data_IF_818631254202
#
_entry.id   IF_818631254202
#
_cell.length_a   1.000
_cell.length_b   1.000
_cell.length_c   1.000
_cell.angle_alpha   90.00
_cell.angle_beta   90.00
_cell.angle_gamma   90.00
#
_symmetry.space_group_name_H-M   'P 1'
#
loop_
_entity.id
_entity.type
_entity.pdbx_description
1 polymer ?
#
# COMPACT_ATOMS: atom_id res chain seq x y z
N UNK A 1 -4.28 -1.66 12.04
CA UNK A 1 -3.20 -2.17 11.68
C UNK A 1 -3.71 -3.65 12.30
N UNK A 2 -3.21 -4.86 12.31
CA UNK A 2 -3.28 -5.70 13.14
C UNK A 2 -2.14 -6.71 12.70
N UNK A 3 -1.49 -7.80 13.42
CA UNK A 3 -0.19 -8.48 13.33
C UNK A 3 -0.90 -9.99 12.76
N UNK A 4 -0.36 -10.77 11.68
CA UNK A 4 -0.68 -11.91 11.21
C UNK A 4 0.56 -12.79 10.66
N UNK A 5 0.01 -14.02 10.78
CA UNK A 5 1.60 -14.80 10.73
C UNK A 5 0.69 -16.04 9.46
N UNK A 6 1.44 -16.41 8.74
CA UNK A 6 1.11 -17.38 7.67
C UNK A 6 0.68 -17.23 6.39
N UNK A 7 0.48 -18.08 5.38
CA UNK A 7 0.44 -18.20 3.95
C UNK A 7 -0.46 -17.04 3.70
N UNK A 8 -1.64 -17.81 4.08
CA UNK A 8 -2.97 -16.74 3.95
C UNK A 8 -2.82 -15.24 3.39
N UNK A 9 -2.29 -14.60 4.65
CA UNK A 9 -2.02 -12.96 4.52
C UNK A 9 -1.32 -12.93 4.20
N UNK A 10 -0.31 -13.44 3.91
CA UNK A 10 1.06 -13.32 2.75
C UNK A 10 0.54 -13.28 1.42
N UNK A 11 -0.38 -13.60 1.22
CA UNK A 11 -0.66 -14.05 -0.32
C UNK A 11 -2.00 -13.05 -0.64
N UNK A 12 -2.48 -12.69 0.15
CA UNK A 12 -4.22 -12.06 0.43
C UNK A 12 -3.61 -10.54 -0.11
N UNK A 13 -4.65 -10.41 -1.11
CA UNK A 13 -4.84 -8.76 -2.27
C UNK A 13 -5.35 -7.94 -0.65
N UNK A 14 -4.78 -6.87 -0.08
CA UNK A 14 -5.75 -5.89 0.54
C UNK A 14 -6.58 -4.67 -0.54
N UNK A 15 -7.87 -4.85 -0.09
CA UNK A 15 -9.11 -4.22 -0.82
C UNK A 15 -8.23 -2.97 -0.93
N UNK A 16 -9.06 -1.70 -1.84
CA UNK A 16 -8.61 -0.92 -2.41
C UNK A 16 -9.33 0.10 -0.64
N UNK A 17 -8.70 0.48 -0.28
CA UNK A 17 -8.61 1.87 0.82
C UNK A 17 -9.74 2.80 0.88
N UNK A 18 -10.56 3.11 1.52
CA UNK A 18 -11.99 3.65 1.35
C UNK A 18 -11.72 4.97 1.12
N UNK A 19 -11.70 6.10 -0.04
CA UNK A 19 -11.48 7.01 -0.47
C UNK A 19 -9.95 7.74 -0.61
N UNK A 20 -9.53 6.69 -1.21
CA UNK A 20 -8.24 6.70 -1.74
C UNK A 20 -7.71 7.65 -3.06
N UNK A 21 -8.67 7.54 -3.63
CA UNK A 21 -8.71 8.14 -4.70
C UNK A 21 -8.71 10.12 -4.96
N UNK A 22 -9.33 10.32 -3.80
CA UNK A 22 -9.43 11.59 -3.36
C UNK A 22 -8.28 11.84 -2.39
N UNK A 23 -7.31 11.34 -2.35
CA UNK A 23 -5.98 11.55 -0.94
C UNK A 23 -4.75 11.88 -2.14
N UNK A 24 -3.50 12.73 -1.34
CA UNK A 24 -2.62 13.15 -2.00
C UNK A 24 -1.58 12.38 -0.83
N UNK A 25 -0.58 11.30 -0.94
CA UNK A 25 0.86 11.74 0.13
C UNK A 25 2.19 12.42 -0.61
N UNK A 26 3.08 13.18 0.24
CA UNK A 26 4.01 13.59 0.31
C UNK A 26 4.66 12.89 0.96
N UNK A 27 6.24 12.57 0.35
CA UNK A 27 7.62 11.83 0.71
C UNK A 27 8.33 12.94 0.55
N UNK A 28 8.92 13.44 1.87
CA UNK A 28 9.93 14.48 2.51
C UNK A 28 11.29 13.58 2.07
N UNK A 29 11.45 12.57 1.56
CA UNK A 29 13.05 11.27 1.70
C UNK A 29 13.07 10.96 0.68
N UNK A 30 14.18 10.50 0.01
CA UNK A 30 14.49 9.85 -0.99
C UNK A 30 15.09 8.42 -0.92
N UNK A 31 14.97 8.06 0.64
CA UNK A 31 15.76 6.78 0.97
C UNK A 31 15.05 6.00 0.47
N UNK A 32 15.55 4.40 1.47
CA UNK A 32 14.73 3.19 0.98
C UNK A 32 13.65 3.08 1.47
N UNK A 33 13.25 4.24 2.95
CA UNK A 33 11.65 4.17 3.50
C UNK A 33 10.74 5.07 2.87
N UNK A 34 11.27 6.53 2.20
CA UNK A 34 10.81 7.06 1.43
C UNK A 34 10.37 6.27 0.23
N UNK A 35 11.27 5.62 -0.57
CA UNK A 35 10.73 4.32 -1.67
C UNK A 35 10.01 3.43 -1.73
N UNK A 36 10.18 2.82 -0.19
CA UNK A 36 9.33 1.75 -0.01
C UNK A 36 8.11 2.54 0.45
N UNK A 37 7.70 2.81 0.89
CA UNK A 37 6.07 3.86 1.42
C UNK A 37 5.69 4.26 0.28
N UNK A 38 6.34 5.16 -1.04
CA UNK A 38 5.86 5.47 -2.11
C UNK A 38 5.46 4.14 -3.19
N UNK A 39 6.17 2.88 -3.15
CA UNK A 39 5.55 1.76 -3.70
C UNK A 39 4.69 1.11 -3.43
N UNK A 40 4.23 1.12 -1.57
CA UNK A 40 3.22 0.92 -1.00
C UNK A 40 2.25 1.94 -1.32
N UNK A 41 2.34 2.54 -1.27
CA UNK A 41 0.95 3.84 -1.26
C UNK A 41 0.93 3.78 -2.66
N UNK A 42 1.32 3.40 -3.93
CA UNK A 42 0.59 3.22 -5.47
C UNK A 42 0.43 1.82 -5.45
N UNK A 43 0.71 1.02 -5.13
CA UNK A 43 0.20 -1.05 -5.01
C UNK A 43 -0.80 -0.60 -4.09
N UNK A 44 -1.26 0.04 -2.97
CA UNK A 44 -2.65 0.11 -2.97
C UNK A 44 -3.36 0.75 -3.57
N UNK A 45 -3.38 1.95 -4.30
CA UNK A 45 -3.94 2.72 -5.14
C UNK A 45 -4.34 2.01 -6.60
N UNK A 46 -3.27 1.57 -7.48
CA UNK A 46 -3.60 0.92 -8.53
C UNK A 46 -3.93 0.15 -9.08
N UNK A 47 -3.61 -1.21 -7.98
CA UNK A 47 -3.32 -2.88 -8.60
C UNK A 47 -4.63 -3.16 -8.25
N UNK A 48 -5.47 -2.55 -9.29
CA UNK A 48 -6.70 -3.87 -8.84
C UNK A 48 -7.22 -3.88 -10.75
N UNK A 49 -6.70 -4.19 -11.79
CA UNK A 49 -7.11 -5.20 -12.44
C UNK A 49 -7.92 -7.06 -12.42
N UNK A 50 -9.03 -6.90 -12.24
CA UNK A 50 -9.23 -8.13 -12.42
C UNK A 50 -8.84 -8.49 -10.85
#
# INVERSE_FOLDING_TARGET
MYYSSGNFEAFARPRKPEGVDDKSAYFVDSGLVGLVATEMVKWLANRFIF
#
